data_IF_436979900677
#
_entry.id   IF_436979900677
#
_cell.length_a   1.000
_cell.length_b   1.000
_cell.length_c   1.000
_cell.angle_alpha   90.00
_cell.angle_beta   90.00
_cell.angle_gamma   90.00
#
_symmetry.space_group_name_H-M   'P 1'
#
loop_
_entity.id
_entity.type
_entity.pdbx_description
1 polymer ?
#
# COMPACT_ATOMS: atom_id res chain seq x y z
N UNK A 1 -10.18 -15.03 8.12
CA UNK A 1 -9.10 -14.98 8.02
C UNK A 1 -8.40 -15.48 6.89
N UNK A 2 -7.72 -14.69 5.65
CA UNK A 2 -7.44 -15.52 4.65
C UNK A 2 -5.65 -16.27 5.44
N UNK A 3 -5.35 -16.71 4.00
CA UNK A 3 -3.90 -17.72 4.46
C UNK A 3 -2.63 -16.80 4.41
N UNK A 4 -2.72 -15.72 3.58
CA UNK A 4 -1.66 -14.24 3.83
C UNK A 4 -1.64 -13.74 4.76
N UNK A 5 -3.02 -13.41 5.60
CA UNK A 5 -3.20 -12.67 6.76
C UNK A 5 -2.84 -13.15 7.89
N UNK A 6 -2.84 -14.54 7.73
CA UNK A 6 -2.31 -15.43 8.85
C UNK A 6 -0.99 -15.76 9.19
N UNK A 7 -0.16 -15.77 8.04
CA UNK A 7 1.21 -16.11 7.48
C UNK A 7 2.05 -14.77 8.28
N UNK A 8 1.03 -13.51 7.72
CA UNK A 8 1.37 -12.19 7.97
C UNK A 8 1.73 -11.84 9.71
N UNK A 9 0.31 -12.52 9.97
CA UNK A 9 0.19 -12.23 11.58
C UNK A 9 1.53 -13.40 12.30
N UNK A 10 1.73 -14.54 11.52
CA UNK A 10 3.05 -14.98 12.59
C UNK A 10 4.37 -14.27 12.65
N UNK A 11 4.54 -13.01 11.80
CA UNK A 11 6.02 -12.76 11.56
C UNK A 11 5.71 -11.31 12.21
N UNK A 12 4.24 -10.73 12.44
CA UNK A 12 4.16 -9.25 12.34
C UNK A 12 3.01 -9.49 13.69
N UNK A 13 3.40 -8.94 14.84
CA UNK A 13 1.92 -9.12 16.06
C UNK A 13 1.60 -8.01 15.65
N UNK A 14 0.35 -7.58 15.98
CA UNK A 14 -1.20 -6.54 15.14
C UNK A 14 -1.17 -5.94 16.63
N UNK A 15 -2.23 -4.56 16.70
CA UNK A 15 -2.49 -4.37 17.72
C UNK A 15 -3.82 -5.08 18.86
N UNK A 16 -3.83 -4.85 19.88
CA UNK A 16 -4.93 -5.89 20.74
C UNK A 16 -6.33 -5.72 20.10
N UNK A 17 -6.96 -4.60 19.90
CA UNK A 17 -8.33 -4.15 19.91
C UNK A 17 -8.03 -2.90 18.61
N UNK A 18 -9.03 -2.69 17.44
CA UNK A 18 -9.21 -1.29 16.70
C UNK A 18 -10.81 -1.63 16.37
N UNK A 19 -10.51 0.40 16.56
CA UNK A 19 -12.61 0.33 16.24
C UNK A 19 -11.79 0.77 14.85
N UNK A 20 -13.10 0.03 14.11
CA UNK A 20 -13.36 0.94 13.11
C UNK A 20 -13.67 1.78 12.10
N UNK A 21 -13.10 3.40 12.07
CA UNK A 21 -13.83 4.40 11.53
C UNK A 21 -14.12 4.64 10.38
N UNK A 22 -14.24 4.20 9.72
CA UNK A 22 -13.84 4.07 8.15
C UNK A 22 -15.67 3.27 7.40
N UNK A 23 -16.43 4.33 6.45
CA UNK A 23 -17.44 3.25 5.92
C UNK A 23 -17.10 3.08 4.83
N UNK A 24 -16.88 1.18 4.46
CA UNK A 24 -16.51 0.88 3.02
C UNK A 24 -17.26 1.41 1.94
N UNK A 25 -18.33 1.53 1.89
CA UNK A 25 -19.23 1.97 0.78
C UNK A 25 -18.70 3.52 0.31
N UNK A 26 -18.46 4.48 1.08
CA UNK A 26 -18.31 5.93 1.48
C UNK A 26 -16.65 5.88 0.50
N UNK A 27 -15.98 4.87 1.36
CA UNK A 27 -14.15 4.99 0.88
C UNK A 27 -14.33 4.53 -1.00
N UNK A 28 -15.01 3.38 -1.17
CA UNK A 28 -15.06 2.87 -2.17
C UNK A 28 -15.52 3.97 -3.50
N UNK A 29 -16.82 4.42 -2.89
CA UNK A 29 -17.17 5.37 -3.75
C UNK A 29 -16.07 6.90 -3.96
N UNK A 30 -15.08 7.40 -2.98
CA UNK A 30 -14.67 8.31 -3.55
C UNK A 30 -13.42 7.88 -4.30
N UNK A 31 -12.84 6.42 -3.87
CA UNK A 31 -11.90 5.96 -4.95
C UNK A 31 -12.22 5.67 -6.73
N UNK A 32 -13.60 5.19 -6.58
CA UNK A 32 -14.61 5.31 -7.40
C UNK A 32 -14.10 3.70 -7.72
N UNK A 33 -13.42 2.67 -6.82
CA UNK A 33 -12.90 1.32 -7.44
C UNK A 33 -13.19 0.58 -5.68
N UNK A 34 -13.33 -0.79 -5.95
CA UNK A 34 -13.88 -1.81 -5.13
C UNK A 34 -11.98 -1.80 -4.27
N UNK A 35 -11.98 -1.85 -2.84
CA UNK A 35 -10.93 -1.96 -1.98
C UNK A 35 -10.83 -3.79 -2.51
N UNK A 36 -9.65 -4.29 -2.38
CA UNK A 36 -9.41 -5.98 -2.14
C UNK A 36 -9.57 -6.46 -1.25
N UNK A 37 -9.76 -7.42 -0.79
CA UNK A 37 -10.08 -8.04 0.14
C UNK A 37 -9.43 -8.35 1.38
N UNK A 38 -7.90 -8.87 0.81
CA UNK A 38 -7.03 -9.11 1.32
C UNK A 38 -6.53 -7.65 2.32
N UNK A 39 -6.37 -6.53 1.98
CA UNK A 39 -6.36 -5.24 1.98
C UNK A 39 -7.26 -4.82 3.15
N UNK A 40 -8.41 -5.40 2.93
CA UNK A 40 -9.64 -4.90 3.52
C UNK A 40 -9.23 -5.85 5.45
N UNK A 41 -9.17 -6.92 5.08
CA UNK A 41 -8.90 -7.38 6.20
C UNK A 41 -7.42 -7.25 7.47
N UNK A 42 -6.13 -6.91 6.28
CA UNK A 42 -5.28 -6.28 6.89
C UNK A 42 -5.55 -5.18 7.61
N UNK A 43 -6.18 -3.98 7.12
CA UNK A 43 -6.42 -2.59 8.07
C UNK A 43 -7.31 -3.31 8.80
N UNK A 44 -8.65 -3.84 9.05
CA UNK A 44 -9.45 -4.43 9.74
C UNK A 44 -8.63 -5.24 10.95
N UNK A 45 -7.38 -5.72 11.12
CA UNK A 45 -6.27 -6.33 11.78
C UNK A 45 -5.55 -5.33 11.98
N UNK A 46 -4.95 -4.98 11.60
CA UNK A 46 -3.94 -3.78 11.70
C UNK A 46 -4.21 -2.30 12.22
N UNK A 47 -4.99 -1.97 11.18
CA UNK A 47 -5.37 -0.21 10.94
C UNK A 47 -4.11 0.09 10.38
N UNK A 48 -4.29 1.48 9.93
CA UNK A 48 -2.83 2.35 9.63
C UNK A 48 -1.61 1.77 10.43
N UNK A 49 -0.31 2.09 9.93
CA UNK A 49 0.28 2.14 10.92
C UNK A 49 2.02 1.83 10.30
N UNK A 50 2.66 2.28 10.77
CA UNK A 50 4.11 2.10 10.81
C UNK A 50 4.73 0.10 11.00
N UNK A 51 5.35 0.00 9.75
CA UNK A 51 6.22 -1.14 10.17
C UNK A 51 7.69 -1.46 9.74
N UNK A 52 7.85 -1.76 10.60
CA UNK A 52 9.65 -1.85 11.01
C UNK A 52 10.50 -1.03 10.69
N UNK A 53 9.93 0.74 11.63
CA UNK A 53 10.01 1.82 11.56
C UNK A 53 10.50 3.07 10.10
N UNK A 54 9.81 2.03 9.18
CA UNK A 54 9.90 2.59 7.48
C UNK A 54 8.84 2.05 6.74
N UNK A 55 7.82 1.47 6.51
CA UNK A 55 6.77 1.35 5.58
C UNK A 55 5.56 1.77 6.28
N UNK A 56 4.91 3.08 5.90
CA UNK A 56 3.69 3.28 6.47
C UNK A 56 2.19 2.79 5.76
N UNK A 57 1.59 1.59 6.33
CA UNK A 57 0.36 1.13 5.64
C UNK A 57 -0.36 2.04 5.98
N UNK A 58 -1.27 2.64 4.87
CA UNK A 58 -2.69 2.92 4.54
C UNK A 58 -3.88 2.65 5.04
N UNK A 59 -4.68 3.53 5.99
CA UNK A 59 -5.75 3.07 6.42
C UNK A 59 -7.01 4.31 5.93
N UNK A 60 -8.20 3.32 4.91
CA UNK A 60 -8.97 4.77 4.84
C UNK A 60 -9.51 6.00 6.05
N UNK A 61 -9.75 7.22 5.88
CA UNK A 61 -10.25 7.99 7.04
C UNK A 61 -8.93 7.89 8.24
N UNK A 62 -7.84 7.74 7.78
CA UNK A 62 -7.08 7.45 9.31
C UNK A 62 -7.15 8.78 9.79
N UNK A 63 -7.49 9.42 11.39
CA UNK A 63 -7.08 10.46 12.36
C UNK A 63 -5.48 11.10 11.39
N UNK A 64 -4.44 10.80 11.35
CA UNK A 64 -3.65 10.55 11.23
C UNK A 64 -3.39 10.99 9.78
N UNK A 65 -3.43 11.91 9.03
CA UNK A 65 -3.32 12.54 7.78
C UNK A 65 -2.69 11.74 6.87
N UNK A 66 -1.43 11.49 7.36
CA UNK A 66 -0.15 10.78 6.59
C UNK A 66 -0.25 9.36 6.53
N UNK A 67 -1.54 8.84 6.91
CA UNK A 67 -1.71 7.42 6.70
C UNK A 67 -3.60 7.54 6.03
N UNK A 68 -3.57 8.48 5.59
CA UNK A 68 -5.17 8.28 5.31
C UNK A 68 -4.73 8.07 3.53
N UNK A 69 -5.00 6.55 3.55
CA UNK A 69 -5.62 6.00 2.22
C UNK A 69 -6.08 7.30 1.36
N UNK A 70 -7.17 7.38 1.60
CA UNK A 70 -7.89 8.28 0.53
C UNK A 70 -7.34 9.58 -0.07
N UNK A 71 -6.95 10.37 1.09
CA UNK A 71 -5.85 11.57 0.81
C UNK A 71 -4.73 11.46 -0.16
N UNK A 72 -3.99 10.39 0.52
CA UNK A 72 -2.66 10.15 0.28
C UNK A 72 -2.58 9.60 -1.36
N UNK A 73 -3.87 8.88 -1.52
CA UNK A 73 -4.02 8.34 -3.10
C UNK A 73 -4.37 9.33 -4.02
N UNK A 74 -5.03 10.91 -3.66
CA UNK A 74 -5.63 11.49 -4.10
C UNK A 74 -4.67 12.60 -4.70
N UNK A 75 -3.49 12.98 -3.74
CA UNK A 75 -1.77 13.99 -3.62
C UNK A 75 -1.55 13.03 -4.45
N UNK A 76 -0.98 11.70 -4.85
CA UNK A 76 -0.11 11.03 -5.84
C UNK A 76 -0.40 10.50 -6.95
N UNK A 77 -1.59 10.75 -7.59
CA UNK A 77 -2.85 10.97 -8.51
C UNK A 77 -2.22 12.03 -8.90
N UNK A 78 -2.69 13.44 -8.13
CA UNK A 78 -2.01 14.02 -8.95
C UNK A 78 -0.97 14.99 -9.13
N UNK A 79 -0.04 14.15 -8.51
CA UNK A 79 1.40 14.32 -8.38
C UNK A 79 2.33 13.78 -9.39
N UNK A 80 1.49 12.34 -9.74
CA UNK A 80 2.14 11.68 -10.97
C UNK A 80 2.02 12.57 -12.44
N UNK A 81 0.57 12.98 -12.34
CA UNK A 81 -0.17 13.09 -13.42
C UNK A 81 0.71 14.99 -14.06
N UNK A 82 1.49 15.46 -12.83
CA UNK A 82 1.99 16.54 -13.17
C UNK A 82 3.45 15.98 -13.59
N UNK A 83 3.90 15.32 -12.61
CA UNK A 83 5.34 14.42 -13.21
C UNK A 83 5.51 13.87 -14.57
N UNK A 84 4.46 13.15 -15.06
CA UNK A 84 4.38 12.31 -16.43
C UNK A 84 4.04 13.67 -17.68
N UNK A 85 3.86 14.94 -17.29
CA UNK A 85 4.07 15.69 -18.72
C UNK A 85 5.85 16.07 -18.77
N UNK A 86 6.65 15.57 -17.67
CA UNK A 86 8.01 16.03 -18.12
C UNK A 86 8.77 14.39 -18.08
N UNK A 87 8.43 13.47 -17.32
CA UNK A 87 9.06 12.40 -17.53
C UNK A 87 8.09 11.34 -17.67
N UNK A 88 8.95 10.29 -18.06
CA UNK A 88 8.30 9.13 -18.52
C UNK A 88 7.68 8.42 -17.31
N UNK A 89 6.21 7.34 -17.97
CA UNK A 89 5.55 7.03 -17.04
C UNK A 89 5.71 5.41 -17.32
N UNK A 90 5.65 4.69 -16.16
CA UNK A 90 5.47 3.11 -16.22
C UNK A 90 4.82 2.59 -17.18
N UNK A 91 5.57 1.37 -18.00
CA UNK A 91 4.71 0.77 -19.24
C UNK A 91 3.15 0.60 -18.80
N UNK A 92 2.51 0.38 -17.61
CA UNK A 92 1.35 -0.41 -16.97
C UNK A 92 0.73 1.16 -17.57
N UNK A 93 0.89 2.48 -17.53
CA UNK A 93 0.34 3.69 -17.51
C UNK A 93 0.37 4.30 -18.47
N UNK A 94 0.70 3.30 -19.52
CA UNK A 94 0.79 3.95 -21.19
C UNK A 94 -0.44 3.32 -21.80
N UNK A 95 -1.21 2.45 -20.94
CA UNK A 95 -3.05 2.09 -21.08
C UNK A 95 -3.67 3.04 -20.93
N UNK A 96 -4.80 3.30 -21.64
CA UNK A 96 -5.38 3.82 -21.27
C UNK A 96 -6.50 3.25 -20.47
N UNK A 97 -7.18 4.10 -19.22
CA UNK A 97 -7.93 3.78 -18.19
C UNK A 97 -7.11 2.82 -16.86
N UNK A 98 -5.94 3.01 -17.60
CA UNK A 98 -5.44 2.42 -15.98
C UNK A 98 -4.72 3.50 -14.81
N UNK A 99 -5.04 3.04 -13.53
CA UNK A 99 -5.15 3.96 -12.68
C UNK A 99 -4.04 3.14 -11.50
N UNK A 100 -3.59 4.39 -10.51
CA UNK A 100 -2.74 4.00 -9.67
C UNK A 100 -3.44 4.13 -8.26
N UNK A 101 -3.74 3.91 -7.12
CA UNK A 101 -4.01 4.37 -5.88
C UNK A 101 -2.78 3.48 -4.96
N UNK A 102 -2.51 4.51 -4.36
CA UNK A 102 -1.47 4.67 -3.52
C UNK A 102 -1.75 3.67 -2.18
N UNK A 103 -1.17 2.45 -1.93
CA UNK A 103 -1.57 1.68 -0.60
C UNK A 103 -0.94 1.99 0.62
N UNK A 104 0.12 1.95 0.34
CA UNK A 104 1.83 2.33 1.39
C UNK A 104 2.25 3.29 0.87
N UNK A 105 3.00 4.08 1.93
CA UNK A 105 4.03 5.06 1.47
C UNK A 105 5.44 4.48 2.80
N UNK A 106 6.44 4.93 2.38
CA UNK A 106 8.00 4.91 3.24
C UNK A 106 8.62 6.01 3.63
N UNK A 107 8.65 6.06 4.80
CA UNK A 107 10.13 6.96 5.41
C UNK A 107 10.95 7.75 4.58
N UNK A 108 11.32 7.48 3.04
CA UNK A 108 12.35 7.73 2.48
C UNK A 108 11.16 8.03 1.21
N UNK A 109 10.48 8.53 0.84
CA UNK A 109 9.43 8.68 -0.31
C UNK A 109 8.93 8.05 -1.25
N UNK A 110 9.49 6.59 -0.96
CA UNK A 110 8.69 5.73 -1.82
C UNK A 110 7.21 5.40 -1.62
N UNK A 111 6.87 4.95 -3.08
CA UNK A 111 5.52 4.91 -2.85
C UNK A 111 5.23 3.33 -3.74
N UNK A 112 3.89 2.45 -3.13
CA UNK A 112 3.63 1.28 -3.12
C UNK A 112 2.22 1.51 -3.37
N UNK A 113 1.70 0.70 -4.81
CA UNK A 113 0.41 0.87 -5.27
C UNK A 113 -0.44 -0.19 -5.75
N UNK A 114 -1.83 -0.41 -5.82
CA UNK A 114 -2.21 -1.14 -6.51
C UNK A 114 -2.66 -1.04 -8.25
N UNK A 115 -1.84 -1.25 -9.43
CA UNK A 115 -2.40 -1.33 -10.45
C UNK A 115 -4.01 -1.89 -10.72
N UNK A 116 -4.78 -0.97 -11.06
CA UNK A 116 -5.82 -0.44 -11.37
C UNK A 116 -6.41 -0.59 -13.11
N UNK A 117 -6.76 -1.91 -13.35
CA UNK A 117 -7.56 -1.73 -14.75
C UNK A 117 -8.94 -1.54 -14.86
N UNK A 118 -9.35 -1.28 -16.05
CA UNK A 118 -10.80 -1.52 -16.33
C UNK A 118 -11.20 -2.51 -16.16
N UNK A 119 -12.77 -2.99 -15.29
CA UNK A 119 -13.10 -3.87 -15.30
C UNK A 119 -12.28 -5.33 -14.69
N UNK A 120 -10.97 -4.86 -13.78
CA UNK A 120 -10.02 -5.99 -13.41
C UNK A 120 -11.22 -6.56 -11.96
N UNK A 121 -10.36 -7.63 -11.74
CA UNK A 121 -10.42 -8.06 -10.37
C UNK A 121 -9.87 -7.56 -9.18
N UNK A 122 -10.09 -6.79 -7.96
CA UNK A 122 -9.88 -5.93 -6.88
C UNK A 122 -8.56 -7.05 -6.55
N UNK A 123 -9.14 -8.25 -5.99
CA UNK A 123 -8.59 -9.56 -5.39
C UNK A 123 -7.08 -9.51 -6.27
N UNK A 124 -7.24 -9.79 -7.40
CA UNK A 124 -5.72 -9.77 -8.29
C UNK A 124 -5.04 -8.67 -8.57
N UNK A 125 -4.91 -7.33 -8.09
CA UNK A 125 -4.46 -6.16 -8.62
C UNK A 125 -2.69 -6.46 -8.13
N UNK A 126 -1.73 -6.29 -9.31
CA UNK A 126 -0.59 -5.86 -8.99
C UNK A 126 0.15 -4.93 -7.81
N UNK A 127 0.96 -4.76 -6.81
CA UNK A 127 1.77 -4.48 -6.38
C UNK A 127 2.82 -3.77 -7.78
N UNK A 128 2.98 -1.82 -7.17
CA UNK A 128 3.56 -1.33 -8.24
C UNK A 128 4.55 0.25 -6.90
N UNK A 129 5.84 -0.31 -7.30
CA UNK A 129 6.47 0.61 -6.47
C UNK A 129 7.28 1.65 -7.39
N UNK A 130 7.53 2.85 -7.03
CA UNK A 130 8.37 3.92 -7.48
C UNK A 130 9.29 4.59 -6.79
N UNK A 131 10.21 4.90 -7.03
CA UNK A 131 11.30 5.20 -6.18
C UNK A 131 11.33 7.19 -6.14
N UNK A 132 11.85 7.68 -5.10
CA UNK A 132 11.26 9.12 -4.55
C UNK A 132 11.33 10.16 -5.78
N UNK A 133 12.35 9.75 -6.49
CA UNK A 133 12.25 10.63 -7.85
C UNK A 133 11.39 10.08 -8.46
N UNK A 134 10.58 9.34 -8.72
CA UNK A 134 9.85 8.91 -9.64
C UNK A 134 9.97 8.32 -10.69
N UNK A 135 11.56 8.08 -11.32
CA UNK A 135 12.44 7.58 -12.16
C UNK A 135 12.14 5.95 -12.43
N UNK A 136 12.22 5.33 -11.24
CA UNK A 136 12.46 3.80 -11.05
C UNK A 136 11.12 3.41 -10.81
N UNK A 137 11.07 1.93 -11.87
CA UNK A 137 9.39 1.23 -11.25
C UNK A 137 9.78 -0.04 -10.96
N UNK A 138 8.84 -0.68 -9.86
CA UNK A 138 9.25 -2.24 -10.12
C UNK A 138 7.66 -2.31 -9.60
N UNK A 139 7.74 -3.76 -10.61
CA UNK A 139 6.24 -4.67 -10.63
C UNK A 139 6.34 -5.95 -9.96
N UNK A 140 5.29 -6.03 -9.08
CA UNK A 140 5.02 -7.60 -8.36
C UNK A 140 3.69 -8.23 -8.43
N UNK A 141 3.50 -9.56 -9.04
CA UNK A 141 2.08 -9.58 -9.56
C UNK A 141 1.58 -10.44 -8.19
N UNK A 142 1.91 -9.88 -7.12
CA UNK A 142 1.71 -9.93 -5.62
C UNK A 142 0.45 -8.91 -5.23
N UNK A 143 -0.76 -9.12 -4.33
CA UNK A 143 -0.94 -8.76 -3.25
C UNK A 143 -0.70 -7.50 -2.60
N UNK A 144 -1.32 -6.49 -1.51
CA UNK A 144 -0.44 -5.64 -0.82
C UNK A 144 -0.47 -6.71 0.45
N UNK A 145 -0.93 -7.72 0.90
CA UNK A 145 -0.62 -8.78 1.98
C UNK A 145 0.05 -9.53 1.52
N UNK A 146 -0.10 -10.08 0.45
CA UNK A 146 1.42 -11.24 0.06
C UNK A 146 2.82 -10.54 -0.07
N UNK A 147 2.53 -9.26 -0.76
CA UNK A 147 4.11 -8.35 -0.97
C UNK A 147 4.59 -8.23 0.52
N UNK A 148 4.03 -8.12 1.68
CA UNK A 148 4.14 -7.55 2.59
C UNK A 148 5.16 -8.81 3.47
N UNK A 149 4.31 -10.03 3.20
CA UNK A 149 4.69 -11.66 3.88
C UNK A 149 6.10 -11.64 2.75
N UNK A 150 5.68 -11.37 1.63
CA UNK A 150 7.21 -11.68 0.97
C UNK A 150 8.24 -10.89 1.22
N UNK A 151 8.04 -9.45 1.50
CA UNK A 151 9.29 -8.93 1.53
C UNK A 151 9.97 -8.71 3.23
N UNK A 152 9.05 -9.13 4.22
CA UNK A 152 9.32 -9.94 5.42
C UNK A 152 9.59 -11.02 6.01
N UNK A 153 9.65 -12.13 4.77
CA UNK A 153 9.91 -13.42 4.83
C UNK A 153 11.78 -13.24 4.19
N UNK A 154 11.69 -12.24 3.00
CA UNK A 154 13.26 -12.03 2.19
C UNK A 154 13.15 -12.82 1.03
N UNK A 155 11.66 -13.79 1.30
CA UNK A 155 11.28 -14.24 -0.32
C UNK A 155 11.45 -13.24 -1.91
N UNK A 156 11.00 -12.18 -1.26
CA UNK A 156 11.83 -11.27 -2.31
C UNK A 156 12.47 -9.78 -1.63
N UNK A 157 13.10 -9.30 -2.64
CA UNK A 157 14.24 -8.07 -2.35
C UNK A 157 13.58 -7.23 -3.32
N UNK A 158 13.42 -5.98 -2.74
CA UNK A 158 13.42 -4.55 -3.68
C UNK A 158 14.71 -4.09 -3.58
N UNK A 159 15.07 -3.54 -4.60
CA UNK A 159 15.69 -2.30 -5.59
C UNK A 159 15.61 -1.43 -5.34
N UNK A 160 14.32 -0.97 -4.90
CA UNK A 160 13.64 0.38 -4.97
C UNK A 160 13.65 0.89 -3.21
N UNK A 161 13.41 -0.65 -2.42
CA UNK A 161 12.89 -0.58 -0.94
C UNK A 161 14.30 -0.17 0.04
N UNK A 162 14.39 0.22 1.09
CA UNK A 162 15.95 0.86 1.72
C UNK A 162 16.37 -0.85 1.95
N UNK A 163 17.54 -0.80 1.76
CA UNK A 163 18.13 -1.95 2.19
C UNK A 163 17.92 -2.61 3.38
N UNK A 164 17.50 -1.94 4.02
CA UNK A 164 17.70 -2.16 5.75
C UNK A 164 16.30 -2.56 5.94
N UNK A 165 15.81 -2.36 5.07
CA UNK A 165 13.80 -3.01 5.58
C UNK A 165 14.23 -4.32 4.71
N UNK A 166 13.32 -5.22 5.64
CA UNK A 166 13.03 -5.49 6.68
C UNK A 166 14.18 -5.78 8.13
N UNK A 167 13.33 -5.04 8.71
CA UNK A 167 14.31 -5.10 10.23
C UNK A 167 14.37 -6.39 10.70
N UNK A 168 15.49 -6.92 11.83
CA UNK A 168 15.64 -8.71 12.03
C UNK A 168 14.86 -8.55 12.67
N UNK A 169 14.22 -7.97 13.66
CA UNK A 169 12.69 -8.11 14.14
C UNK A 169 11.64 -7.43 13.71
N UNK A 170 10.58 -7.76 13.58
CA UNK A 170 9.39 -6.87 13.19
C UNK A 170 8.60 -6.36 14.00
N UNK A 171 8.25 -5.21 13.42
CA UNK A 171 7.58 -4.30 14.53
C UNK A 171 6.23 -3.69 13.87
N UNK A 172 5.15 -3.51 14.26
CA UNK A 172 3.94 -2.63 14.40
C UNK A 172 3.70 -1.28 15.07
N UNK A 173 3.92 -0.28 14.32
CA UNK A 173 3.16 0.47 15.42
C UNK A 173 1.64 1.52 14.71
N UNK A 174 0.48 1.04 15.73
CA UNK A 174 -0.44 2.22 14.96
C UNK A 174 -0.52 3.61 15.09
N UNK A 175 -1.09 4.19 14.04
CA UNK A 175 -0.82 5.33 13.42
C UNK A 175 -1.71 6.65 14.51
N UNK A 176 -2.63 5.64 15.01
CA UNK A 176 -3.61 6.47 16.10
C UNK A 176 -3.06 6.08 17.57
N UNK A 177 -1.90 5.35 17.82
CA UNK A 177 -1.08 5.68 19.05
C UNK A 177 0.26 7.03 18.70
N UNK A 178 0.50 7.06 17.61
CA UNK A 178 1.22 8.42 17.05
C UNK A 178 1.27 9.79 16.91
#
# INVERSE_FOLDING_TARGET
>A
MSPELSQLAELLRGPAALERSWDREVVEAELRTALPTDYRELVEAYGGGLLDEYLLLLEPGCPNDVYDLVKISAEREEANDSLWQFEDRPAEMESGGNRLICWATTDNGEYLYWLVRPADNPDSRPTLINSESGEDWERYDMTATQFLTAVLTGEIRSEILWDRFPLPAHEFRPAREM
#
